data_IF_700608996768
#
_entry.id   IF_700608996768
#
_cell.length_a   1.000
_cell.length_b   1.000
_cell.length_c   1.000
_cell.angle_alpha   90.00
_cell.angle_beta   90.00
_cell.angle_gamma   90.00
#
_symmetry.space_group_name_H-M   'P 1'
#
loop_
_entity.id
_entity.type
_entity.pdbx_description
1 polymer ?
#
# COMPACT_ATOMS: atom_id res chain seq x y z
N UNK A 1 50.27 -13.40 -6.70
CA UNK A 1 50.11 -12.71 -5.60
C UNK A 1 48.29 -11.45 -6.44
N UNK A 2 48.74 -11.54 -7.65
CA UNK A 2 47.45 -10.85 -8.39
C UNK A 2 46.38 -11.66 -8.53
N UNK A 3 45.81 -12.86 -8.49
CA UNK A 3 44.83 -13.38 -8.41
C UNK A 3 43.99 -13.72 -6.98
N UNK A 4 44.56 -13.18 -6.18
CA UNK A 4 43.59 -12.84 -4.72
C UNK A 4 43.00 -11.70 -4.86
N UNK A 5 43.81 -10.88 -5.28
CA UNK A 5 42.97 -9.10 -5.27
C UNK A 5 41.43 -9.47 -6.30
N UNK A 6 41.93 -9.94 -7.86
CA UNK A 6 40.82 -10.44 -8.46
C UNK A 6 39.61 -10.99 -8.11
N UNK A 7 39.65 -12.03 -7.18
CA UNK A 7 39.15 -12.90 -6.59
C UNK A 7 38.25 -12.34 -5.68
N UNK A 8 38.62 -11.27 -4.76
CA UNK A 8 37.65 -10.33 -3.93
C UNK A 8 36.93 -9.48 -4.38
N UNK A 9 37.86 -8.63 -5.82
CA UNK A 9 36.90 -7.47 -6.50
C UNK A 9 35.90 -8.55 -7.28
N UNK A 10 36.47 -9.27 -7.42
CA UNK A 10 34.65 -10.26 -8.05
C UNK A 10 33.55 -10.61 -7.17
N UNK A 11 34.07 -11.41 -5.69
CA UNK A 11 33.13 -11.35 -4.40
C UNK A 11 32.12 -10.04 -4.53
N UNK A 12 32.96 -9.16 -4.08
CA UNK A 12 32.38 -7.77 -4.05
C UNK A 12 31.47 -7.46 -5.01
N UNK A 13 32.05 -7.20 -5.99
CA UNK A 13 30.43 -6.65 -7.39
C UNK A 13 29.54 -8.11 -7.32
N UNK A 14 29.74 -9.74 -6.56
CA UNK A 14 28.56 -10.51 -7.08
C UNK A 14 27.89 -9.91 -5.56
N UNK A 15 28.44 -9.55 -4.63
CA UNK A 15 27.60 -9.53 -3.28
C UNK A 15 26.88 -8.02 -3.80
N UNK A 16 27.46 -7.26 -4.74
CA UNK A 16 26.17 -5.99 -4.91
C UNK A 16 25.33 -6.52 -5.97
N UNK A 17 25.68 -7.09 -6.52
CA UNK A 17 24.62 -7.81 -7.63
C UNK A 17 23.23 -8.36 -6.98
N UNK A 18 23.71 -9.03 -5.67
CA UNK A 18 23.14 -10.02 -4.48
C UNK A 18 21.92 -8.31 -4.08
N UNK A 19 22.72 -7.64 -3.53
CA UNK A 19 21.41 -6.88 -3.12
C UNK A 19 20.59 -5.52 -3.58
N UNK A 20 20.89 -5.79 -4.94
CA UNK A 20 20.09 -5.16 -5.92
C UNK A 20 19.00 -5.83 -6.22
N UNK A 21 18.98 -7.21 -6.17
CA UNK A 21 18.38 -7.96 -6.02
C UNK A 21 16.99 -7.91 -5.21
N UNK A 22 18.04 -7.91 -4.10
CA UNK A 22 17.09 -8.19 -2.40
C UNK A 22 16.47 -6.67 -2.21
N UNK A 23 17.05 -5.41 -2.80
CA UNK A 23 16.58 -4.10 -2.64
C UNK A 23 15.42 -4.36 -3.27
N UNK A 24 15.30 -4.99 -4.82
CA UNK A 24 14.15 -5.01 -5.51
C UNK A 24 13.06 -5.81 -5.08
N UNK A 25 13.38 -6.97 -4.62
CA UNK A 25 12.19 -7.89 -3.52
C UNK A 25 11.81 -6.98 -2.94
N UNK A 26 12.61 -6.73 -1.83
CA UNK A 26 11.81 -5.60 -0.64
C UNK A 26 10.91 -4.33 -0.97
N UNK A 27 11.39 -3.86 -2.19
CA UNK A 27 10.80 -2.47 -2.86
C UNK A 27 9.35 -3.17 -3.17
N UNK A 28 9.69 -4.39 -3.25
CA UNK A 28 7.91 -5.65 -4.51
C UNK A 28 7.35 -5.66 -3.24
N UNK A 29 8.08 -6.27 -2.45
CA UNK A 29 6.87 -6.63 -0.79
C UNK A 29 6.61 -5.86 -0.20
N UNK A 30 7.25 -4.86 -0.04
CA UNK A 30 6.61 -3.29 0.54
C UNK A 30 5.32 -2.30 -0.27
N UNK A 31 5.58 -2.36 -1.91
CA UNK A 31 4.18 -2.36 -2.06
C UNK A 31 3.16 -3.27 -2.00
N UNK A 32 3.28 -4.73 -2.32
CA UNK A 32 2.18 -4.88 -1.80
C UNK A 32 1.40 -5.29 -0.43
N UNK A 33 2.45 -5.05 0.93
CA UNK A 33 1.88 -4.87 1.97
C UNK A 33 1.08 -3.33 1.88
N UNK A 34 1.62 -2.29 1.60
CA UNK A 34 1.08 -1.28 1.77
C UNK A 34 -0.46 -1.17 0.69
N UNK A 35 -0.29 -2.10 -0.34
CA UNK A 35 -1.58 -2.10 -0.91
C UNK A 35 -2.69 -2.78 -0.13
N UNK A 36 -2.33 -3.67 0.32
CA UNK A 36 -3.14 -5.04 1.49
C UNK A 36 -3.35 -3.78 2.42
N UNK A 37 -2.47 -3.10 3.55
CA UNK A 37 -2.79 -1.83 4.33
C UNK A 37 -4.44 -1.10 4.09
N UNK A 38 -3.77 -0.36 2.72
CA UNK A 38 -5.18 0.32 2.07
C UNK A 38 -6.43 0.05 1.93
N UNK A 39 -6.33 -1.40 1.29
CA UNK A 39 -7.90 -2.26 0.96
C UNK A 39 -8.38 -2.76 2.19
N UNK A 40 -8.08 -3.14 3.29
CA UNK A 40 -7.64 -3.67 4.73
C UNK A 40 -8.81 -2.23 5.36
N UNK A 41 -7.96 -0.45 5.24
CA UNK A 41 -8.40 0.68 5.64
C UNK A 41 -9.71 0.86 4.99
N UNK A 42 -10.23 0.43 3.42
CA UNK A 42 -11.31 0.90 3.12
C UNK A 42 -12.24 -0.22 3.50
N UNK A 43 -12.02 -1.62 3.49
CA UNK A 43 -13.15 -2.50 4.15
C UNK A 43 -13.41 -1.58 5.27
N UNK A 44 -12.88 -1.63 6.13
CA UNK A 44 -12.72 -0.80 7.79
C UNK A 44 -13.75 0.26 7.18
N UNK A 45 -13.24 1.34 6.56
CA UNK A 45 -13.95 3.02 6.54
C UNK A 45 -15.21 2.61 6.06
N UNK A 46 -15.89 1.13 4.90
CA UNK A 46 -16.42 1.13 4.32
C UNK A 46 -18.00 0.50 5.41
N UNK A 47 -17.75 -0.18 6.23
CA UNK A 47 -17.92 -0.97 7.42
C UNK A 47 -18.81 0.31 8.32
N UNK A 48 -17.80 1.21 8.45
CA UNK A 48 -18.41 1.87 9.52
C UNK A 48 -19.29 2.61 8.82
N UNK A 49 -19.35 3.04 7.12
CA UNK A 49 -20.02 4.28 6.36
C UNK A 49 -21.39 3.45 6.95
N UNK A 50 -21.28 1.73 6.18
CA UNK A 50 -22.30 1.09 6.35
C UNK A 50 -23.45 0.94 8.05
N UNK A 51 -22.69 0.72 8.85
CA UNK A 51 -23.38 1.17 10.29
C UNK A 51 -23.63 2.60 10.36
N UNK A 52 -22.86 3.67 10.15
CA UNK A 52 -23.84 4.95 10.27
C UNK A 52 -25.41 5.14 9.59
N UNK A 53 -25.51 4.34 8.24
CA UNK A 53 -26.53 4.31 7.19
C UNK A 53 -27.52 3.56 8.00
N UNK A 54 -27.11 2.22 8.63
CA UNK A 54 -28.20 1.76 9.53
C UNK A 54 -28.43 2.18 10.81
N UNK A 55 -27.41 2.75 11.53
CA UNK A 55 -27.70 3.63 12.83
C UNK A 55 -28.26 5.17 12.66
N UNK A 56 -28.71 5.26 12.02
CA UNK A 56 -28.67 7.04 11.96
C UNK A 56 -30.03 7.70 13.39
N UNK A 57 -30.83 6.89 14.01
CA UNK A 57 -31.23 7.82 14.73
C UNK A 57 -30.32 7.98 16.03
N UNK A 58 -28.99 7.13 15.90
CA UNK A 58 -28.30 6.95 17.51
C UNK A 58 -27.26 8.44 17.31
N UNK A 59 -27.37 8.93 16.13
CA UNK A 59 -26.42 10.19 16.23
C UNK A 59 -27.61 11.21 17.15
N UNK A 60 -26.81 12.27 17.70
CA UNK A 60 -26.81 13.30 18.99
C UNK A 60 -27.29 14.28 17.87
N UNK A 61 -26.63 14.63 16.56
CA UNK A 61 -27.38 15.38 15.70
C UNK A 61 -27.16 14.76 14.05
N UNK A 62 -28.21 15.40 13.39
CA UNK A 62 -28.15 15.24 11.62
C UNK A 62 -27.13 15.26 11.04
N UNK A 63 -26.21 16.94 11.93
CA UNK A 63 -25.44 17.55 10.89
C UNK A 63 -24.45 16.69 11.10
N UNK A 64 -24.26 16.03 12.28
CA UNK A 64 -22.73 15.29 12.47
C UNK A 64 -22.80 13.89 12.09
N UNK A 65 -23.94 13.12 11.80
CA UNK A 65 -24.26 12.11 10.47
C UNK A 65 -24.08 12.60 9.33
N UNK A 66 -24.45 13.42 9.28
CA UNK A 66 -23.75 14.29 7.01
C UNK A 66 -22.53 14.32 6.84
N UNK A 67 -21.67 14.94 7.94
CA UNK A 67 -20.29 14.94 8.06
C UNK A 67 -19.57 13.79 8.23
N UNK A 68 -20.13 12.77 9.14
CA UNK A 68 -19.56 11.50 9.11
C UNK A 68 -19.84 10.78 7.98
N UNK A 69 -21.05 10.56 7.22
CA UNK A 69 -21.21 10.33 5.56
C UNK A 69 -20.24 10.86 4.71
N UNK A 70 -20.01 12.12 4.35
CA UNK A 70 -19.30 13.12 3.25
C UNK A 70 -18.28 12.45 3.64
N UNK A 71 -17.29 12.38 5.00
CA UNK A 71 -15.97 12.41 5.38
C UNK A 71 -15.72 10.93 4.96
N UNK A 72 -17.07 10.03 5.30
CA UNK A 72 -16.59 8.24 4.82
C UNK A 72 -16.37 8.34 3.51
N UNK A 73 -17.29 8.80 2.62
CA UNK A 73 -17.58 8.45 1.02
C UNK A 73 -15.83 9.07 0.98
N UNK A 74 -15.59 9.76 0.93
CA UNK A 74 -14.62 10.48 0.57
C UNK A 74 -13.42 9.82 1.00
N UNK A 75 -13.22 9.46 1.87
CA UNK A 75 -12.05 7.95 2.45
C UNK A 75 -12.11 7.25 1.70
N UNK A 76 -13.39 6.61 1.20
CA UNK A 76 -13.26 5.43 0.38
C UNK A 76 -12.72 5.83 -0.86
N UNK A 77 -13.49 6.92 -1.60
CA UNK A 77 -13.09 7.17 -3.24
C UNK A 77 -11.19 7.17 -2.85
N UNK A 78 -10.73 8.15 -2.01
CA UNK A 78 -9.46 8.14 -2.27
C UNK A 78 -8.86 6.77 -1.55
N UNK A 79 -9.33 5.89 -0.50
CA UNK A 79 -8.53 4.43 -1.02
C UNK A 79 -8.66 3.82 -2.25
N UNK A 80 -10.14 3.53 -2.75
CA UNK A 80 -9.72 3.57 -4.57
C UNK A 80 -8.85 3.73 -5.38
N UNK A 81 -9.14 5.29 -5.49
CA UNK A 81 -7.62 5.51 -6.50
C UNK A 81 -6.15 4.89 -6.20
N UNK A 82 -6.36 4.78 -4.37
CA UNK A 82 -5.02 4.61 -4.32
C UNK A 82 -4.26 3.21 -4.53
N UNK A 83 -5.21 2.60 -4.06
CA UNK A 83 -5.77 0.89 -4.67
C UNK A 83 -5.47 0.68 -6.27
N UNK A 84 -5.69 1.53 -7.24
CA UNK A 84 -5.88 1.49 -8.01
C UNK A 84 -4.59 2.05 -9.05
N UNK A 85 -4.07 2.84 -7.84
CA UNK A 85 -2.63 3.46 -8.28
C UNK A 85 -1.30 2.58 -8.44
N UNK A 86 -1.56 2.07 -7.29
CA UNK A 86 -0.81 0.55 -6.55
C UNK A 86 -0.95 -0.31 -7.41
N UNK A 87 -2.23 -0.75 -7.75
CA UNK A 87 -2.17 -1.93 -8.79
C UNK A 87 -1.43 -1.69 -10.14
N UNK A 88 -2.25 -0.18 -10.73
CA UNK A 88 -1.18 0.14 -11.99
C UNK A 88 0.33 0.05 -11.99
N UNK A 89 1.15 0.60 -10.47
CA UNK A 89 2.27 0.69 -10.65
C UNK A 89 2.58 -1.37 -10.32
N UNK A 90 2.46 -2.07 -9.78
CA UNK A 90 2.49 -3.43 -10.06
C UNK A 90 2.16 -3.97 -11.54
N UNK A 91 1.17 -3.77 -12.01
CA UNK A 91 0.79 -4.29 -13.44
C UNK A 91 2.12 -3.49 -14.23
N UNK A 92 2.32 -2.23 -14.60
CA UNK A 92 3.34 -1.57 -15.22
C UNK A 92 4.83 -1.83 -14.61
N UNK A 93 5.00 -2.61 -13.49
CA UNK A 93 6.23 -2.70 -12.91
C UNK A 93 6.63 -4.62 -13.46
N UNK A 94 6.18 -5.09 -14.57
CA UNK A 94 6.22 -6.04 -15.16
C UNK A 94 7.08 -6.09 -16.40
N UNK A 95 7.78 -4.61 -16.68
CA UNK A 95 8.74 -4.92 -17.57
C UNK A 95 10.42 -4.26 -16.63
#
# INVERSE_FOLDING_TARGET
MRTKEFLEVFKTVQNQKIDKERWKQEKYEKRWQNLFMTILFCAVVGLLFFLALNFRSDFSSAILWWIWMVFSGLLIVLGIITVLHYLYIIIRGRY
#
